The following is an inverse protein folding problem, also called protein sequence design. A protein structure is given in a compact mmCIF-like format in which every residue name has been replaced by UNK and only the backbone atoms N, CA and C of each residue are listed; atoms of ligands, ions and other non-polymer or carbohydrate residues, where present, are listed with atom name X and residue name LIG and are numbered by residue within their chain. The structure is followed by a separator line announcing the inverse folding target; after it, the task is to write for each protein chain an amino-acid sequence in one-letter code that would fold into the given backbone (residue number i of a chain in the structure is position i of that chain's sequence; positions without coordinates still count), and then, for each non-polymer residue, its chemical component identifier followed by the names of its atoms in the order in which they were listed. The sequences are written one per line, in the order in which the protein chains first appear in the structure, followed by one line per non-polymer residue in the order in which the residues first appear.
data_IF_454709527288
#
_entry.id   IF_454709527288
#
_cell.length_a   1.000
_cell.length_b   1.000
_cell.length_c   1.000
_cell.angle_alpha   90.00
_cell.angle_beta   90.00
_cell.angle_gamma   90.00
#
_symmetry.space_group_name_H-M   'P 1'
#
loop_
_entity.id
_entity.type
_entity.pdbx_description
1 polymer ?
#
# COMPACT_ATOMS: atom_id res chain seq x y z
N UNK A 1 16.11 1.54 -9.72
CA UNK A 1 15.75 0.39 -10.95
C UNK A 1 16.49 -0.87 -11.51
N UNK A 2 16.16 -2.24 -11.66
CA UNK A 2 17.44 -3.05 -11.53
C UNK A 2 17.04 -4.17 -12.64
N UNK A 3 18.08 -5.04 -13.37
CA UNK A 3 17.74 -6.24 -14.39
C UNK A 3 17.79 -7.33 -13.77
N UNK A 4 18.62 -7.12 -12.21
CA UNK A 4 17.50 -8.41 -11.38
C UNK A 4 16.90 -8.19 -10.52
N UNK A 5 16.82 -9.30 -9.57
CA UNK A 5 16.17 -9.25 -8.35
C UNK A 5 17.16 -8.52 -7.02
N UNK A 6 16.31 -7.69 -7.19
CA UNK A 6 16.59 -6.93 -5.44
C UNK A 6 17.05 -7.45 -4.35
N UNK A 7 18.08 -7.40 -3.75
CA UNK A 7 18.58 -7.43 -2.28
C UNK A 7 17.51 -6.86 -1.52
N UNK A 8 16.88 -7.20 -0.81
CA UNK A 8 15.39 -6.51 -0.19
C UNK A 8 15.85 -6.17 1.62
N UNK A 9 16.93 -7.16 2.03
CA UNK A 9 17.61 -6.95 2.96
C UNK A 9 18.61 -5.52 3.14
N UNK A 10 19.59 -5.37 2.18
CA UNK A 10 20.22 -3.92 1.76
C UNK A 10 19.29 -3.06 2.01
N UNK A 11 17.98 -3.27 1.16
CA UNK A 11 17.83 -1.67 0.49
C UNK A 11 16.86 -1.55 2.03
N UNK A 12 15.99 -3.14 2.85
CA UNK A 12 15.71 -2.38 4.18
C UNK A 12 16.55 -1.95 5.46
N UNK A 13 18.16 -2.79 5.40
CA UNK A 13 19.15 -1.42 6.48
C UNK A 13 18.94 -0.64 5.98
N UNK A 14 19.43 0.51 4.60
CA UNK A 14 19.43 1.70 4.81
C UNK A 14 18.02 2.62 4.67
N UNK A 15 17.15 1.67 4.74
CA UNK A 15 15.70 2.56 4.64
C UNK A 15 15.31 2.60 6.27
N UNK A 16 15.77 1.45 7.21
CA UNK A 16 15.38 2.17 8.54
C UNK A 16 16.25 3.60 9.10
N UNK A 17 17.17 3.81 9.00
CA UNK A 17 17.78 4.71 9.61
C UNK A 17 16.95 6.22 8.97
N UNK A 18 16.30 6.11 8.07
CA UNK A 18 15.78 7.09 7.41
C UNK A 18 13.81 7.56 7.60
N UNK A 19 14.10 8.87 7.87
CA UNK A 19 13.06 9.66 8.15
C UNK A 19 11.68 10.10 6.73
N UNK A 20 10.30 9.47 7.09
CA UNK A 20 10.09 10.00 5.87
C UNK A 20 9.53 11.30 5.69
N UNK A 21 9.69 12.23 5.08
CA UNK A 21 9.43 13.61 4.20
C UNK A 21 7.91 13.87 4.82
N UNK A 22 6.85 13.04 3.82
CA UNK A 22 5.36 12.91 4.17
C UNK A 22 5.12 12.42 5.32
N UNK A 23 4.35 13.17 6.06
CA UNK A 23 3.33 12.45 7.23
C UNK A 23 1.66 12.43 6.94
N UNK A 24 0.62 11.75 7.98
CA UNK A 24 -0.37 11.54 7.32
C UNK A 24 -1.20 12.41 7.16
N UNK A 25 -1.15 14.16 7.70
CA UNK A 25 -1.49 14.66 7.17
C UNK A 25 -1.62 15.42 5.99
N UNK A 26 -0.65 15.21 5.51
CA UNK A 26 -1.04 14.97 3.44
C UNK A 26 -2.23 14.65 3.23
N UNK A 27 -3.12 13.26 3.46
CA UNK A 27 -3.75 12.90 3.31
C UNK A 27 -4.95 14.14 3.35
N UNK A 28 -4.95 14.77 4.05
CA UNK A 28 -6.19 16.09 4.60
C UNK A 28 -5.83 17.27 3.77
N UNK A 29 -4.64 17.62 3.58
CA UNK A 29 -4.34 19.08 3.45
C UNK A 29 -2.58 18.52 2.43
N UNK A 30 -2.98 17.87 1.14
CA UNK A 30 -1.79 17.61 0.43
C UNK A 30 -0.79 18.69 -0.48
N UNK A 31 0.36 18.50 0.43
CA UNK A 31 1.14 19.75 -0.82
C UNK A 31 1.13 20.44 -1.89
N UNK A 32 1.53 21.17 -2.75
CA UNK A 32 1.27 21.85 -3.70
C UNK A 32 1.52 20.96 -4.68
N UNK A 33 1.17 20.89 -5.98
CA UNK A 33 1.74 19.75 -7.56
C UNK A 33 1.30 17.95 -6.70
N UNK A 34 1.30 17.57 -5.61
CA UNK A 34 0.67 16.64 -5.06
C UNK A 34 -0.61 16.09 -6.38
N UNK A 35 -0.52 14.39 -6.63
CA UNK A 35 -1.40 13.84 -6.78
C UNK A 35 -2.02 12.98 -5.69
N UNK A 36 -3.81 13.34 -5.79
CA UNK A 36 -4.53 12.92 -5.11
C UNK A 36 -5.38 11.54 -5.78
N UNK A 37 -5.10 10.19 -4.69
CA UNK A 37 -5.85 9.32 -5.21
C UNK A 37 -6.41 8.72 -4.10
N UNK A 38 -7.75 8.98 -4.32
CA UNK A 38 -9.19 8.07 -3.67
C UNK A 38 -9.14 6.69 -4.40
N UNK A 39 -9.92 5.64 -4.03
CA UNK A 39 -10.60 4.63 -4.70
C UNK A 39 -11.06 3.62 -3.60
N UNK A 40 -12.08 3.39 -4.08
CA UNK A 40 -12.92 2.52 -3.51
C UNK A 40 -13.58 1.25 -3.64
N UNK A 41 -13.50 0.42 -2.89
CA UNK A 41 -14.40 -1.19 -3.26
C UNK A 41 -15.26 -1.66 -2.26
N UNK A 42 -16.47 -1.62 -2.75
CA UNK A 42 -17.59 -2.85 -2.08
C UNK A 42 -16.38 -4.28 -1.77
N UNK A 43 -16.32 -4.91 -0.51
CA UNK A 43 -16.50 -6.28 -0.35
C UNK A 43 -17.83 -6.96 0.04
N UNK A 44 -17.19 -8.44 -0.23
CA UNK A 44 -18.23 -9.62 -0.61
C UNK A 44 -19.29 -9.46 0.85
N UNK A 45 -20.81 -9.95 0.14
CA UNK A 45 -21.63 -9.92 1.38
C UNK A 45 -21.45 -10.82 2.66
N UNK A 46 -21.23 -9.79 3.80
CA UNK A 46 -21.27 -10.86 4.73
C UNK A 46 -19.54 -11.24 5.27
N UNK A 47 -18.81 -10.20 4.52
CA UNK A 47 -17.35 -10.22 4.70
C UNK A 47 -17.35 -9.97 6.25
N UNK A 48 -16.05 -10.23 6.96
CA UNK A 48 -15.75 -9.78 8.69
C UNK A 48 -15.11 -8.65 8.06
N UNK A 49 -14.99 -7.70 9.27
CA UNK A 49 -14.12 -6.68 9.07
C UNK A 49 -12.87 -7.12 10.03
N UNK A 50 -13.02 -7.64 10.32
CA UNK A 50 -12.19 -8.22 11.29
C UNK A 50 -10.95 -8.99 11.13
N UNK A 51 -11.61 -10.23 9.86
CA UNK A 51 -10.85 -10.76 8.87
C UNK A 51 -10.37 -10.43 7.79
N UNK A 52 -10.93 -9.02 7.41
CA UNK A 52 -10.34 -8.51 6.28
C UNK A 52 -8.90 -7.62 6.38
N UNK A 53 -9.54 -7.10 8.01
CA UNK A 53 -7.97 -6.44 9.25
C UNK A 53 -7.05 -7.60 8.67
N UNK A 54 -7.10 -8.10 9.12
CA UNK A 54 -6.09 -9.32 9.41
C UNK A 54 -5.40 -9.52 8.07
N UNK A 55 -5.99 -9.88 7.09
CA UNK A 55 -5.39 -9.93 5.71
C UNK A 55 -4.63 -8.71 5.79
N UNK A 56 -5.33 -7.46 5.53
CA UNK A 56 -4.82 -6.57 5.06
C UNK A 56 -3.46 -6.11 6.20
N UNK A 57 -3.48 -6.09 7.38
CA UNK A 57 -2.60 -5.83 8.66
C UNK A 57 -1.43 -6.96 8.04
N UNK A 58 -1.42 -8.32 7.74
CA UNK A 58 -0.78 -9.17 7.52
C UNK A 58 -0.40 -9.05 5.64
N UNK A 59 -0.56 -8.04 5.02
CA UNK A 59 -0.17 -7.79 4.00
C UNK A 59 -0.21 -8.58 2.80
N UNK A 60 -0.98 -8.82 3.34
CA UNK A 60 -2.18 -9.92 1.73
C UNK A 60 -2.42 -9.51 0.63
N UNK A 61 -2.93 -8.10 1.04
CA UNK A 61 -3.60 -7.49 -0.14
C UNK A 61 -2.31 -7.03 -1.20
N UNK A 62 -1.60 -6.39 -0.55
CA UNK A 62 0.03 -5.92 -1.14
C UNK A 62 0.29 -7.22 -1.76
N UNK A 63 0.74 -8.07 -1.17
CA UNK A 63 1.44 -9.57 -2.39
C UNK A 63 -0.10 -9.99 -3.07
N UNK A 64 -1.12 -9.75 -2.96
CA UNK A 64 -2.49 -10.15 -4.03
C UNK A 64 -2.28 -8.78 -4.71
N UNK A 65 -1.98 -8.13 -4.81
CA UNK A 65 -1.46 -6.92 -5.79
C UNK A 65 -0.18 -7.78 -7.25
N UNK A 66 0.50 -8.40 -6.39
CA UNK A 66 1.40 -9.14 -7.20
C UNK A 66 3.29 -8.29 -6.41
N UNK A 67 2.96 -8.40 -5.37
CA UNK A 67 4.26 -7.09 -4.92
C UNK A 67 5.05 -8.15 -3.89
N UNK A 68 5.87 -8.26 -3.50
CA UNK A 68 7.01 -8.90 -2.57
C UNK A 68 7.11 -7.85 -1.35
N UNK A 69 6.84 -7.89 -0.39
CA UNK A 69 6.89 -7.18 1.17
C UNK A 69 8.27 -8.00 1.95
N UNK A 70 9.12 -6.84 2.17
CA UNK A 70 9.92 -7.14 3.35
C UNK A 70 10.13 -6.35 4.08
N UNK A 71 10.65 -6.32 5.81
CA UNK A 71 10.51 -8.41 5.91
C UNK A 71 8.81 -8.68 6.13
N UNK A 72 8.93 -10.13 6.41
CA UNK A 72 7.31 -10.67 6.14
C UNK A 72 6.39 -10.47 7.44
N UNK A 73 6.79 -9.66 8.73
CA UNK A 73 6.27 -9.43 9.95
C UNK A 73 5.19 -8.57 9.44
N UNK A 74 3.74 -8.19 10.80
CA UNK A 74 2.51 -7.89 10.52
C UNK A 74 3.20 -6.14 10.18
N UNK A 75 2.18 -5.74 9.74
CA UNK A 75 1.91 -4.27 9.73
C UNK A 75 1.82 -3.56 11.41
N UNK A 76 3.04 -2.80 12.00
CA UNK A 76 2.54 -2.15 13.05
C UNK A 76 3.69 -0.51 13.15
N UNK A 77 2.96 0.41 13.83
CA UNK A 77 3.48 1.49 13.96
C UNK A 77 4.72 1.78 13.79
N UNK A 78 5.62 2.77 12.92
CA UNK A 78 7.03 2.43 13.12
C UNK A 78 7.29 1.68 11.91
N UNK A 79 7.18 0.48 11.77
CA UNK A 79 7.50 -0.63 10.63
C UNK A 79 7.95 -0.13 9.83
N UNK A 80 9.24 -0.33 9.25
CA UNK A 80 9.83 -0.28 8.01
C UNK A 80 9.79 -1.13 7.27
N UNK A 81 9.12 -1.13 5.73
CA UNK A 81 9.29 -2.40 4.87
C UNK A 81 9.46 -1.78 3.68
N UNK A 82 9.81 -3.18 2.51
CA UNK A 82 9.92 -2.74 1.48
C UNK A 82 9.57 -3.74 0.54
N UNK A 83 8.87 -2.71 -0.18
CA UNK A 83 8.04 -3.70 -1.57
C UNK A 83 8.76 -3.13 -2.42
N UNK A 84 8.39 -4.47 -3.32
CA UNK A 84 9.24 -4.87 -4.68
C UNK A 84 7.76 -5.59 -5.66
N UNK A 85 8.39 -4.64 -6.60
CA UNK A 85 7.53 -5.17 -8.39
C UNK A 85 8.27 -5.30 -9.15
N UNK A 86 7.90 -6.25 -10.24
CA UNK A 86 9.01 -6.54 -11.47
C UNK A 86 7.88 -5.94 -12.11
N UNK A 87 8.33 -5.26 -13.66
CA UNK A 87 7.92 -4.38 -14.75
C UNK A 87 8.34 -5.09 -15.75
N UNK A 88 7.91 -6.11 -16.39
CA UNK A 88 9.02 -6.54 -17.76
C UNK A 88 10.51 -7.21 -17.13
N UNK A 89 11.63 -6.68 -18.12
CA UNK A 89 12.26 -7.33 -17.32
C UNK A 89 13.20 -6.45 -15.73
N UNK A 90 12.59 -5.62 -15.47
CA UNK A 90 12.94 -4.42 -14.61
C UNK A 90 12.46 -4.52 -13.34
N UNK A 91 12.71 -4.63 -12.10
CA UNK A 91 13.13 -4.39 -10.83
C UNK A 91 12.52 -3.35 -10.22
N UNK A 92 11.88 -3.13 -9.29
CA UNK A 92 11.18 -1.18 -8.80
C UNK A 92 11.34 -1.93 -7.04
N UNK A 93 11.65 -1.10 -6.31
CA UNK A 93 11.16 -1.27 -5.29
C UNK A 93 11.01 0.15 -4.54
N UNK A 94 10.28 -0.13 -3.25
CA UNK A 94 9.22 1.16 -2.67
C UNK A 94 9.63 1.15 -1.12
N UNK A 95 10.45 1.35 -0.46
CA UNK A 95 10.77 1.52 0.62
C UNK A 95 9.65 2.57 1.35
N UNK A 96 9.11 1.94 2.04
CA UNK A 96 7.94 3.01 2.93
C UNK A 96 8.26 2.83 4.49
N UNK A 97 7.39 3.63 5.49
CA UNK A 97 7.56 3.38 6.77
C UNK A 97 5.92 3.56 7.30
N UNK A 98 5.37 2.61 7.92
CA UNK A 98 3.93 2.72 8.40
C UNK A 98 3.95 3.55 9.55
N UNK A 99 2.81 4.97 9.10
CA UNK A 99 3.31 6.22 10.15
C UNK A 99 1.64 6.53 10.41
N UNK A 100 0.77 5.21 10.37
CA UNK A 100 -0.41 5.61 11.25
C UNK A 100 -1.27 4.13 11.46
N UNK A 101 -1.95 3.63 12.61
CA UNK A 101 -2.34 2.64 12.43
C UNK A 101 -3.69 2.44 13.05
N UNK A 102 -4.90 2.33 12.42
CA UNK A 102 -5.97 2.30 13.04
C UNK A 102 -7.11 0.62 13.22
N UNK A 103 -7.18 0.17 14.73
CA UNK A 103 -8.26 -0.14 14.75
C UNK A 103 -9.51 -0.01 15.74
N UNK A 104 -10.32 -0.31 15.02
CA UNK A 104 -12.15 0.24 15.43
C UNK A 104 -13.39 -0.42 14.98
N UNK A 105 -14.02 -0.44 15.64
CA UNK A 105 -15.33 -1.51 15.28
C UNK A 105 -15.72 -1.83 14.35
N UNK A 106 -15.48 -0.13 13.71
CA UNK A 106 -16.24 0.03 12.15
C UNK A 106 -14.85 0.74 11.28
N UNK A 107 -13.70 0.98 11.67
CA UNK A 107 -12.90 0.66 10.62
C UNK A 107 -11.21 0.15 10.82
N UNK A 108 -10.35 -0.46 10.42
CA UNK A 108 -9.33 -1.04 10.35
C UNK A 108 -8.57 -0.49 9.00
N UNK A 109 -7.08 -0.05 9.21
CA UNK A 109 -6.10 -0.40 8.66
C UNK A 109 -4.83 1.01 8.92
N UNK A 110 -4.57 1.03 8.11
CA UNK A 110 -3.10 1.87 7.90
C UNK A 110 -2.64 2.65 7.06
N UNK A 111 -2.14 3.48 7.32
CA UNK A 111 -1.20 5.02 6.61
C UNK A 111 0.47 4.25 6.56
N UNK A 112 1.04 4.41 5.40
CA UNK A 112 2.87 4.31 5.30
C UNK A 112 3.39 5.57 4.70
N UNK A 113 4.03 6.00 4.98
CA UNK A 113 4.88 7.19 4.51
C UNK A 113 5.72 7.15 3.05
N UNK A 114 6.32 7.29 2.57
CA UNK A 114 7.34 6.66 0.99
C UNK A 114 8.57 7.32 1.87
N UNK A 115 10.02 6.50 1.24
CA UNK A 115 10.68 6.94 1.86
C UNK A 115 11.92 7.23 1.04
N UNK A 116 13.27 7.54 0.95
CA UNK A 116 13.97 8.02 -0.11
C UNK A 116 14.31 6.68 -0.66
N UNK A 117 14.45 7.11 -2.01
CA UNK A 117 14.68 5.81 -3.22
C UNK A 117 13.33 5.30 -3.34
N UNK A 118 12.17 5.96 -3.05
CA UNK A 118 10.61 5.52 -3.23
C UNK A 118 10.59 5.92 -4.97
N UNK A 119 9.86 5.88 -6.08
CA UNK A 119 9.93 6.56 -6.41
C UNK A 119 8.86 7.90 -6.61
N UNK A 120 8.06 8.25 -6.10
CA UNK A 120 7.38 8.78 -5.42
C UNK A 120 7.56 9.52 -3.91
N UNK A 121 7.38 10.49 -3.15
CA UNK A 121 7.38 11.38 -1.96
C UNK A 121 5.93 11.83 -1.45
N UNK A 122 5.54 11.06 -0.47
CA UNK A 122 4.19 11.13 -0.17
C UNK A 122 3.53 9.53 0.77
N UNK A 123 2.11 9.76 1.50
CA UNK A 123 1.48 8.61 1.78
C UNK A 123 0.48 8.40 1.16
N UNK A 124 0.31 6.77 1.40
CA UNK A 124 -1.08 5.70 1.37
C UNK A 124 -1.61 5.38 2.39
N UNK A 125 -2.88 4.94 2.43
CA UNK A 125 -3.46 4.63 3.56
C UNK A 125 -4.56 3.52 3.13
N UNK A 126 -4.83 2.71 3.17
CA UNK A 126 -5.25 1.63 3.50
C UNK A 126 -6.34 1.02 4.48
N UNK A 127 -7.67 1.02 4.12
CA UNK A 127 -8.33 1.04 5.18
C UNK A 127 -9.79 -0.03 4.71
N UNK A 128 -10.51 -0.61 5.51
CA UNK A 128 -11.78 -1.56 5.33
C UNK A 128 -12.23 -0.42 6.38
N UNK A 129 -13.63 -0.02 6.10
CA UNK A 129 -14.42 1.01 6.85
C UNK A 129 -15.73 -0.08 6.45
N UNK A 130 -16.56 0.34 7.62
CA UNK A 130 -17.81 -0.26 7.71
C UNK A 130 -18.60 1.36 6.67
N UNK A 131 -19.70 0.74 5.94
CA UNK A 131 -20.63 1.41 4.94
C UNK A 131 -21.84 0.83 4.78
N UNK A 132 -22.64 1.40 5.74
CA UNK A 132 -24.62 0.52 5.80
C UNK A 132 -24.14 -0.29 6.48
N UNK A 133 -24.72 -1.41 5.86
CA UNK A 133 -24.83 -3.22 5.82
C UNK A 133 -23.51 -3.74 5.61
N UNK A 134 -22.78 -2.59 4.79
CA UNK A 134 -21.67 -4.01 3.96
C UNK A 134 -19.79 -3.04 4.67
N UNK A 135 -18.87 -3.58 3.89
CA UNK A 135 -17.50 -3.21 4.28
C UNK A 135 -17.27 -2.67 2.77
N UNK A 136 -16.20 -1.77 2.82
CA UNK A 136 -15.70 -1.19 1.76
C UNK A 136 -14.22 -0.85 1.99
N UNK A 137 -13.49 -1.46 0.87
CA UNK A 137 -11.86 -1.60 1.22
C UNK A 137 -11.39 -0.18 0.18
N UNK A 138 -10.85 1.02 0.92
CA UNK A 138 -10.68 1.71 0.32
C UNK A 138 -9.11 2.10 0.29
N UNK A 139 -8.31 2.89 -1.02
CA UNK A 139 -7.25 3.33 -1.05
C UNK A 139 -7.09 5.20 -0.91
N UNK A 140 -6.18 5.85 -0.37
CA UNK A 140 -6.16 6.87 -0.62
C UNK A 140 -4.44 7.42 -0.15
N UNK A 141 -4.76 8.19 -1.24
CA UNK A 141 -2.77 8.60 -1.32
C UNK A 141 -2.97 9.57 -1.73
N UNK A 142 -1.96 10.68 -1.51
CA UNK A 142 -1.33 12.38 -1.16
C UNK A 142 0.12 11.86 -1.86
N UNK A 143 0.85 12.26 -2.93
CA UNK A 143 2.32 11.84 -3.62
C UNK A 143 2.26 12.78 -4.40
N UNK A 144 4.14 13.39 -4.60
CA UNK A 144 4.39 13.93 -5.55
C UNK A 144 5.54 13.31 -6.28
N UNK A 145 5.76 13.18 -7.59
CA UNK A 145 6.90 12.46 -8.01
C UNK A 145 8.10 13.26 -7.85
N UNK A 146 8.85 12.74 -7.20
CA UNK A 146 9.94 13.39 -6.59
C UNK A 146 11.33 12.16 -7.69
N UNK A 147 10.88 11.74 -8.85
CA UNK A 147 12.35 11.09 -9.42
C UNK A 147 12.95 11.76 -10.16
N UNK A 148 14.32 11.38 -9.80
CA UNK A 148 15.54 12.00 -10.27
C UNK A 148 16.13 11.44 -11.78
N UNK A 149 15.62 10.25 -12.04
CA UNK A 149 15.13 9.33 -13.52
C UNK A 149 13.75 9.88 -14.24
N UNK A 150 13.11 10.90 -14.11
CA UNK A 150 12.32 10.79 -14.71
C UNK A 150 12.43 11.12 -16.29
N UNK A 151 13.51 11.07 -16.50
CA UNK A 151 13.52 10.81 -18.31
C UNK A 151 13.51 9.78 -18.56
N UNK A 152 13.06 8.53 -18.13
CA UNK A 152 12.52 6.99 -18.83
C UNK A 152 10.57 6.92 -18.46
N UNK A 153 10.28 7.63 -19.69
CA UNK A 153 8.89 7.66 -20.31
C UNK A 153 8.08 7.43 -19.05
N UNK A 154 7.18 8.20 -19.00
CA UNK A 154 6.13 8.59 -17.77
C UNK A 154 4.77 7.90 -18.18
N UNK A 155 4.71 7.23 -19.58
CA UNK A 155 3.10 6.63 -19.55
C UNK A 155 3.45 5.16 -19.08
N UNK A 156 4.82 4.70 -18.72
CA UNK A 156 5.16 3.21 -18.27
C UNK A 156 4.85 3.84 -16.87
N UNK A 157 4.95 4.22 -16.26
CA UNK A 157 5.22 4.42 -14.63
C UNK A 157 3.25 4.61 -14.29
N UNK A 158 2.71 5.51 -15.02
CA UNK A 158 1.24 5.78 -14.82
C UNK A 158 0.47 4.19 -14.97
N UNK A 159 0.42 3.68 -15.94
CA UNK A 159 0.13 2.02 -16.20
C UNK A 159 0.64 1.34 -14.90
N UNK A 160 1.82 1.26 -14.16
CA UNK A 160 2.46 0.10 -13.15
C UNK A 160 1.29 0.73 -11.64
N UNK A 161 1.33 2.13 -11.35
CA UNK A 161 0.57 2.73 -10.32
C UNK A 161 -0.85 2.32 -10.68
N UNK A 162 -0.99 2.01 -11.87
CA UNK A 162 -2.50 2.07 -11.77
C UNK A 162 -2.91 0.82 -11.76
N UNK A 163 -2.34 -0.53 -12.57
CA UNK A 163 -2.04 -1.43 -12.20
C UNK A 163 -1.89 -2.14 -10.86
N UNK A 164 -1.34 -1.87 -10.17
CA UNK A 164 -0.76 -1.97 -8.45
C UNK A 164 -2.37 -1.49 -7.73
N UNK A 165 -2.63 -0.37 -8.01
CA UNK A 165 -4.20 0.15 -7.31
C UNK A 165 -5.12 -0.92 -7.90
N UNK A 166 -5.27 -1.31 -8.89
CA UNK A 166 -6.59 -2.04 -9.27
C UNK A 166 -6.35 -3.49 -8.59
N UNK A 167 -4.69 -4.08 -8.75
CA UNK A 167 -4.47 -5.02 -7.64
C UNK A 167 -4.74 -4.93 -6.09
N UNK A 168 -4.40 -3.83 -6.01
CA UNK A 168 -5.07 -3.64 -4.45
C UNK A 168 -6.39 -4.09 -3.92
N UNK A 169 -7.16 -2.92 -5.23
CA UNK A 169 -9.03 -3.30 -5.02
C UNK A 169 -9.52 -4.71 -4.80
N UNK A 170 -8.72 -5.55 -6.35
CA UNK A 170 -9.10 -7.10 -6.50
C UNK A 170 -8.81 -7.27 -5.02
N UNK A 171 -7.73 -7.60 -5.11
CA UNK A 171 -6.98 -8.58 -3.50
C UNK A 171 -7.90 -8.54 -2.30
N UNK A 172 -8.48 -7.30 -2.27
CA UNK A 172 -8.96 -6.85 -0.91
C UNK A 172 -10.82 -7.92 -1.34
N UNK A 173 -11.17 -7.50 -2.63
CA UNK A 173 -12.35 -8.02 -3.14
C UNK A 173 -12.06 -9.35 -2.68
N UNK A 174 -11.23 -10.01 -3.39
CA UNK A 174 -10.98 -11.71 -3.53
C UNK A 174 -10.48 -12.21 -2.05
N UNK A 175 -9.84 -11.41 -1.02
CA UNK A 175 -10.03 -11.86 0.07
C UNK A 175 -10.74 -12.14 1.03
N UNK A 176 -11.75 -10.88 1.03
CA UNK A 176 -13.23 -10.90 1.74
C UNK A 176 -14.06 -11.91 1.15
N UNK A 177 -13.94 -12.77 -0.06
CA UNK A 177 -14.92 -13.92 -0.15
C UNK A 177 -14.13 -15.27 0.40
N UNK A 178 -13.44 -15.34 1.07
CA UNK A 178 -12.20 -16.29 1.94
C UNK A 178 -12.95 -16.04 3.64
N UNK A 179 -14.04 -14.87 3.33
CA UNK A 179 -13.97 -14.87 5.04
C UNK A 179 -15.18 -14.89 5.06
N UNK A 180 -15.76 -15.53 4.17
CA UNK A 180 -17.58 -16.04 5.21
C UNK A 180 -17.68 -16.77 6.26
N UNK A 181 -18.30 -16.60 7.04
CA UNK A 181 -18.58 -17.20 8.88
C UNK A 181 -18.91 -19.03 7.64
N UNK A 182 -17.50 -19.52 7.69
CA UNK A 182 -18.45 -20.86 7.78
C UNK A 182 -18.68 -21.31 9.22
N UNK A 183 -19.86 -22.04 9.06
CA UNK A 183 -21.04 -22.59 9.65
C UNK A 183 -20.29 -24.13 10.48
N UNK A 184 -19.84 -23.37 11.26
CA UNK A 184 -18.84 -24.26 12.66
C UNK A 184 -20.18 -24.47 13.61
#
# INVERSE_FOLDING_TARGET
MQLTRPDLARVLERAVAVEPVADVGWLAAPPPRSRVLRRRVALELGASLTDTADALFGWAVHRGAGLTIAPSGPVALGVTVVQAVRVGPLWFTAPCRVVDVVRGPDEAGFTYATLPHHPETGVESFRVLRDGDGLVFEIHAAARHDFWGSRIVPPAAHRVQDRVTAGYLAAARDLSRGSRPGTR
#
